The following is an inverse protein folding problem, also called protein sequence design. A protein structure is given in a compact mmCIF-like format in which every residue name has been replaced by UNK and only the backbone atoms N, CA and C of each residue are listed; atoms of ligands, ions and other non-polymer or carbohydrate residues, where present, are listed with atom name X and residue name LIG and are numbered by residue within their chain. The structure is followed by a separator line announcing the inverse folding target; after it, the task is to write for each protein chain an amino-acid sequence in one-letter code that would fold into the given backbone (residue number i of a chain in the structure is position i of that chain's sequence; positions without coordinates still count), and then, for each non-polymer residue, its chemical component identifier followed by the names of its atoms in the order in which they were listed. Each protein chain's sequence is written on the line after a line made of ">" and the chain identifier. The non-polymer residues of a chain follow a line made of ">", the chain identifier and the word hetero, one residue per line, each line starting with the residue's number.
data_IF_634702009968
#
_entry.id   IF_634702009968
#
_cell.length_a   1.000
_cell.length_b   1.000
_cell.length_c   1.000
_cell.angle_alpha   90.00
_cell.angle_beta   90.00
_cell.angle_gamma   90.00
#
_symmetry.space_group_name_H-M   'P 1'
#
loop_
_entity.id
_entity.type
_entity.pdbx_description
1 polymer ?
#
# COMPACT_ATOMS: atom_id res chain seq x y z
N UNK A 1 15.06 -21.63 8.52
CA UNK A 1 15.17 -20.40 9.51
C UNK A 1 14.72 -19.20 9.39
N UNK A 2 13.52 -18.87 9.54
CA UNK A 2 12.48 -17.90 9.92
C UNK A 2 13.28 -16.39 8.93
N UNK A 3 13.35 -15.85 8.28
CA UNK A 3 14.38 -15.10 7.87
C UNK A 3 12.98 -13.63 8.35
N UNK A 4 13.53 -13.16 8.91
CA UNK A 4 12.56 -11.72 9.70
C UNK A 4 12.68 -10.70 8.82
N UNK A 5 12.15 -9.69 7.93
CA UNK A 5 12.66 -8.35 7.36
C UNK A 5 12.11 -8.03 8.68
N UNK A 6 12.48 -6.44 9.50
CA UNK A 6 11.68 -5.05 9.91
C UNK A 6 12.37 -4.31 9.80
N UNK A 7 11.64 -3.22 9.27
CA UNK A 7 11.98 -1.91 8.39
C UNK A 7 11.02 -0.69 9.58
N UNK A 8 11.76 -0.11 10.01
CA UNK A 8 10.76 1.03 10.53
C UNK A 8 11.75 2.57 10.20
N UNK A 9 10.93 3.37 9.40
CA UNK A 9 11.60 4.90 9.04
C UNK A 9 10.62 5.94 9.29
N UNK A 10 11.20 7.07 9.12
CA UNK A 10 9.99 8.25 8.86
C UNK A 10 10.01 8.43 7.46
N UNK A 11 8.77 8.58 7.07
CA UNK A 11 7.85 8.65 5.47
C UNK A 11 7.41 9.44 5.26
N UNK A 12 7.14 10.56 4.49
CA UNK A 12 6.56 11.87 4.27
C UNK A 12 5.73 11.52 3.61
N UNK A 13 4.05 11.48 3.55
CA UNK A 13 3.39 11.27 2.60
C UNK A 13 2.54 12.64 2.59
N UNK A 14 2.52 13.25 1.22
CA UNK A 14 1.68 14.69 1.48
C UNK A 14 2.49 15.55 1.99
N UNK A 15 3.76 15.72 2.39
CA UNK A 15 4.53 16.73 3.05
C UNK A 15 4.21 16.53 4.65
N UNK A 16 3.33 15.60 4.86
CA UNK A 16 2.59 15.04 6.45
C UNK A 16 4.07 14.30 6.76
N UNK A 17 4.44 13.99 7.96
CA UNK A 17 5.59 12.46 8.46
C UNK A 17 4.63 11.39 9.29
N UNK A 18 5.10 10.29 8.92
CA UNK A 18 4.76 9.19 9.53
C UNK A 18 5.69 8.64 9.73
N UNK A 19 5.72 7.48 10.84
CA UNK A 19 6.13 6.64 11.51
C UNK A 19 5.61 4.92 10.99
N UNK A 20 6.60 4.92 9.44
CA UNK A 20 6.27 3.66 8.70
C UNK A 20 7.02 2.28 9.18
N UNK A 21 6.33 1.07 9.09
CA UNK A 21 6.93 -0.02 9.86
C UNK A 21 6.63 -1.12 8.71
N UNK A 22 7.47 -1.62 8.33
CA UNK A 22 7.07 -3.11 7.30
C UNK A 22 7.94 -4.12 8.64
N UNK A 23 6.93 -5.37 8.65
CA UNK A 23 7.54 -6.32 9.43
C UNK A 23 7.01 -7.13 8.38
N UNK A 24 8.30 -8.65 8.10
CA UNK A 24 7.36 -10.14 7.59
C UNK A 24 8.01 -10.89 8.54
N UNK A 25 7.00 -11.95 8.56
CA UNK A 25 7.50 -13.29 8.72
C UNK A 25 7.41 -14.52 7.43
N UNK A 26 8.61 -14.83 7.68
CA UNK A 26 8.43 -16.17 6.30
C UNK A 26 8.51 -17.45 7.25
N UNK A 27 7.32 -17.50 7.59
CA UNK A 27 6.97 -19.24 8.22
C UNK A 27 5.64 -19.32 7.17
N UNK A 28 6.01 -20.75 6.81
CA UNK A 28 5.20 -21.44 5.41
C UNK A 28 4.66 -20.56 3.96
N UNK A 29 4.44 -19.95 4.58
CA UNK A 29 3.48 -18.75 3.64
C UNK A 29 4.15 -17.39 2.90
N UNK A 30 4.23 -16.98 4.39
CA UNK A 30 5.20 -15.30 4.75
C UNK A 30 3.87 -14.55 4.80
N UNK A 31 3.89 -13.63 5.79
CA UNK A 31 3.05 -12.59 5.96
C UNK A 31 4.51 -11.38 5.96
N UNK A 32 3.03 -10.04 5.21
CA UNK A 32 3.56 -8.77 5.65
C UNK A 32 2.99 -8.13 6.21
N UNK A 33 3.33 -7.34 7.45
CA UNK A 33 2.37 -6.70 8.27
C UNK A 33 2.92 -5.17 8.52
N UNK A 34 1.82 -4.20 7.73
CA UNK A 34 2.81 -2.45 7.63
C UNK A 34 1.79 -1.50 8.90
N UNK A 35 2.43 -0.60 9.45
CA UNK A 35 2.10 -0.05 10.63
C UNK A 35 2.34 1.33 10.20
N UNK A 36 1.59 2.46 9.75
CA UNK A 36 1.60 3.69 9.61
C UNK A 36 0.44 4.52 10.92
N UNK A 37 1.65 5.18 11.35
CA UNK A 37 1.42 6.15 12.71
C UNK A 37 1.50 7.69 12.49
N UNK A 38 0.43 8.63 12.65
CA UNK A 38 0.97 10.20 12.51
C UNK A 38 1.57 10.09 13.67
N UNK A 39 2.81 10.92 13.16
CA UNK A 39 3.58 11.82 14.70
C UNK A 39 2.79 12.74 14.86
N UNK A 40 1.96 13.31 14.42
CA UNK A 40 1.33 14.51 15.27
C UNK A 40 0.07 13.96 16.03
N UNK A 41 -0.78 13.09 15.03
CA UNK A 41 -1.89 13.24 16.09
C UNK A 41 -1.67 11.44 16.66
N UNK A 42 -0.73 10.90 16.68
CA UNK A 42 -0.53 9.24 17.20
C UNK A 42 -1.27 8.41 16.54
N UNK A 43 -2.31 9.02 15.48
CA UNK A 43 -3.38 7.82 15.17
C UNK A 43 -2.79 7.05 13.89
N UNK A 44 -2.39 5.51 14.50
CA UNK A 44 -1.87 4.42 13.82
C UNK A 44 -3.22 3.88 12.77
N UNK A 45 -2.97 3.17 11.74
CA UNK A 45 -3.17 2.10 10.47
C UNK A 45 -2.15 1.17 10.46
N UNK A 46 -3.11 0.06 10.66
CA UNK A 46 -1.92 -1.50 10.33
C UNK A 46 -2.96 -2.58 9.35
N UNK A 47 -2.11 -3.19 8.80
CA UNK A 47 -2.28 -4.16 7.29
C UNK A 47 -2.11 -5.09 7.63
N UNK A 48 -2.40 -6.54 7.96
CA UNK A 48 -1.87 -7.95 7.79
C UNK A 48 -2.37 -8.58 6.20
N UNK A 49 -1.28 -8.88 5.78
CA UNK A 49 -1.12 -9.38 4.03
C UNK A 49 -0.63 -10.80 4.29
N UNK A 50 -0.79 -11.92 3.65
CA UNK A 50 -0.42 -13.09 3.45
C UNK A 50 0.02 -13.11 1.81
N UNK A 51 1.07 -14.20 1.50
CA UNK A 51 1.15 -14.18 0.36
C UNK A 51 0.31 -14.38 -0.37
N UNK A 52 -0.72 -14.87 -0.57
CA UNK A 52 -2.06 -15.21 -1.15
C UNK A 52 -2.55 -14.04 -1.94
N UNK A 53 -2.76 -13.19 -0.50
CA UNK A 53 -3.45 -12.01 -1.10
C UNK A 53 -3.18 -10.94 -1.71
N UNK A 54 -1.33 -10.84 -1.32
CA UNK A 54 -0.64 -10.38 -2.54
C UNK A 54 -0.50 -10.82 -3.62
N UNK A 55 0.30 -11.85 -3.91
CA UNK A 55 -0.44 -12.47 -4.94
C UNK A 55 -1.89 -12.34 -6.20
N UNK A 56 -2.69 -12.20 -5.48
CA UNK A 56 -3.93 -11.91 -5.75
C UNK A 56 -4.36 -10.65 -5.86
N UNK A 57 -3.78 -9.81 -5.41
CA UNK A 57 -4.19 -8.45 -5.51
C UNK A 57 -2.92 -7.74 -6.85
N UNK A 58 -1.88 -7.71 -7.00
CA UNK A 58 -1.11 -7.93 -8.05
C UNK A 58 -1.81 -8.26 -9.38
N UNK A 59 -1.98 -9.67 -9.07
CA UNK A 59 -2.23 -10.39 -10.82
C UNK A 59 -3.94 -9.36 -10.89
N UNK A 60 -4.55 -8.97 -9.92
CA UNK A 60 -6.12 -8.28 -10.25
C UNK A 60 -5.78 -6.66 -11.13
N UNK A 61 -4.32 -6.18 -10.68
CA UNK A 61 -4.20 -5.30 -11.56
C UNK A 61 -3.49 -5.45 -13.29
N UNK A 62 -3.88 -6.26 -13.32
CA UNK A 62 -3.00 -6.72 -14.91
C UNK A 62 -1.13 -7.20 -14.68
N UNK A 63 -0.81 -6.65 -13.37
CA UNK A 63 0.66 -6.90 -13.35
C UNK A 63 1.12 -7.67 -11.96
N UNK A 64 0.95 -8.89 -12.47
CA UNK A 64 1.56 -9.49 -11.16
C UNK A 64 3.29 -9.59 -10.85
N UNK A 65 2.78 -9.63 -9.18
CA UNK A 65 4.23 -9.55 -8.33
C UNK A 65 4.03 -11.29 -7.24
N UNK A 66 5.37 -11.66 -7.47
CA UNK A 66 4.96 -12.22 -6.30
C UNK A 66 5.44 -11.94 -4.83
N UNK A 67 5.01 -12.69 -4.15
CA UNK A 67 5.10 -12.17 -2.60
C UNK A 67 6.20 -11.57 -2.35
N UNK A 68 7.65 -12.20 -2.52
CA UNK A 68 9.00 -11.65 -1.95
C UNK A 68 9.39 -10.49 -2.84
N UNK A 69 8.82 -10.55 -4.55
CA UNK A 69 9.26 -8.91 -4.90
C UNK A 69 8.16 -7.85 -4.56
N UNK A 70 7.34 -8.17 -4.18
CA UNK A 70 6.50 -7.23 -3.54
C UNK A 70 6.92 -6.90 -2.43
N UNK A 71 7.27 -7.38 -1.37
CA UNK A 71 8.08 -7.42 0.05
C UNK A 71 9.41 -6.41 -0.55
N UNK A 72 10.23 -6.83 -1.19
CA UNK A 72 11.42 -6.06 -1.64
C UNK A 72 11.13 -4.59 -2.51
N UNK A 73 10.53 -4.62 -3.24
CA UNK A 73 9.00 -3.31 -3.67
C UNK A 73 9.17 -1.55 -2.27
N UNK A 74 7.95 -2.68 -1.47
CA UNK A 74 7.61 -2.44 -0.42
C UNK A 74 8.97 -1.61 0.10
N UNK A 75 9.84 -2.43 0.65
CA UNK A 75 11.59 -2.22 0.95
C UNK A 75 11.87 -1.03 0.94
N UNK A 76 12.38 -1.12 -0.75
CA UNK A 76 12.97 -0.12 -1.45
C UNK A 76 11.95 0.55 -1.37
N UNK A 77 10.87 1.37 -1.80
CA UNK A 77 10.37 2.61 -1.39
C UNK A 77 10.23 3.13 -0.04
N UNK A 78 10.11 2.17 1.06
CA UNK A 78 10.12 2.95 2.21
C UNK A 78 11.58 3.44 2.62
N UNK A 79 12.49 2.99 1.93
CA UNK A 79 13.85 3.05 2.10
C UNK A 79 14.62 4.12 1.18
N UNK A 80 14.02 4.43 -0.07
CA UNK A 80 13.90 5.50 -0.66
C UNK A 80 15.24 4.73 -2.05
N UNK A 81 15.30 3.29 -1.90
CA UNK A 81 16.50 3.14 -2.79
C UNK A 81 16.33 2.40 -3.91
N UNK A 82 14.89 2.91 -4.40
CA UNK A 82 14.58 2.70 -5.73
C UNK A 82 13.27 3.40 -6.27
N UNK A 83 13.89 4.39 -7.75
CA UNK A 83 12.83 5.46 -8.20
C UNK A 83 11.65 4.68 -8.84
N UNK A 84 11.69 3.15 -9.14
CA UNK A 84 10.56 2.94 -9.49
C UNK A 84 9.75 2.29 -9.30
N UNK A 85 9.30 2.20 -7.58
CA UNK A 85 8.59 2.21 -6.68
C UNK A 85 8.48 3.68 -5.94
N UNK A 86 7.07 3.79 -5.95
CA UNK A 86 6.87 5.24 -4.54
C UNK A 86 5.63 5.19 -4.20
N UNK A 87 4.95 5.39 -2.72
CA UNK A 87 4.42 5.32 -1.90
C UNK A 87 3.56 6.47 -1.75
N UNK A 88 2.43 6.11 -1.58
CA UNK A 88 1.25 7.47 -1.27
C UNK A 88 0.03 7.20 -0.29
N UNK A 89 -0.33 7.82 0.32
CA UNK A 89 -1.22 7.23 1.68
C UNK A 89 -2.91 8.31 1.21
N UNK A 90 -3.86 7.77 1.56
CA UNK A 90 -5.15 8.02 0.45
C UNK A 90 -6.32 7.97 1.93
N UNK A 91 -7.09 8.85 1.85
CA UNK A 91 -8.28 8.40 2.41
C UNK A 91 -9.47 7.91 1.13
N UNK A 92 -10.34 7.41 2.04
CA UNK A 92 -11.47 7.14 0.61
C UNK A 92 -12.30 8.77 0.09
N UNK A 93 -11.90 9.84 0.84
CA UNK A 93 -12.35 10.75 0.21
C UNK A 93 -11.37 11.29 -1.12
N UNK A 94 -10.39 10.93 -0.33
CA UNK A 94 -9.11 11.26 -1.59
C UNK A 94 -9.52 10.18 -3.12
N UNK A 95 -9.81 9.14 -2.23
CA UNK A 95 -9.97 8.04 -3.46
C UNK A 95 -11.18 8.52 -4.31
N UNK A 96 -11.96 9.10 -3.90
CA UNK A 96 -13.34 9.66 -4.73
C UNK A 96 -13.25 10.79 -5.68
N UNK A 97 -12.36 11.58 -5.00
CA UNK A 97 -11.88 12.47 -5.94
C UNK A 97 -10.96 12.30 -7.14
N UNK A 98 -9.82 11.11 -6.98
CA UNK A 98 -9.28 10.97 -7.75
C UNK A 98 -10.19 10.11 -9.18
N UNK A 99 -11.30 9.45 -8.50
CA UNK A 99 -12.23 8.97 -9.50
C UNK A 99 -13.33 10.25 -10.42
N UNK A 100 -12.73 11.39 -9.81
CA UNK A 100 -14.23 12.13 -10.21
C UNK A 100 -13.81 12.76 -11.24
N UNK A 101 -11.96 13.46 -11.10
CA UNK A 101 -10.95 14.07 -12.01
C UNK A 101 -10.53 12.99 -13.11
N UNK A 102 -10.58 11.60 -13.30
CA UNK A 102 -10.01 10.85 -13.92
C UNK A 102 -11.04 10.54 -15.13
N UNK A 103 -11.83 10.95 -15.42
CA UNK A 103 -13.25 10.68 -16.51
C UNK A 103 -12.69 11.78 -17.83
N UNK A 104 -11.08 12.16 -18.04
CA UNK A 104 -11.10 12.91 -18.77
C UNK A 104 -9.90 11.74 -19.64
N UNK A 105 -8.71 11.53 -18.87
CA UNK A 105 -7.47 10.34 -19.91
C UNK A 105 -6.51 9.84 -18.89
N UNK A 106 -7.10 8.46 -18.49
CA UNK A 106 -6.21 7.53 -18.24
C UNK A 106 -6.81 5.83 -17.53
N UNK A 107 -6.18 5.15 -17.97
CA UNK A 107 -6.34 3.74 -17.96
C UNK A 107 -5.97 3.71 -16.32
N UNK A 108 -6.32 2.85 -15.34
CA UNK A 108 -5.92 2.25 -14.20
C UNK A 108 -7.02 1.79 -13.04
N UNK A 109 -7.53 2.90 -13.48
CA UNK A 109 -9.09 2.43 -12.03
C UNK A 109 -10.19 1.72 -12.45
N UNK A 110 -9.74 0.59 -13.22
CA UNK A 110 -11.63 -0.39 -13.68
C UNK A 110 -11.80 -0.29 -12.63
N UNK A 111 -12.52 -0.09 -11.44
CA UNK A 111 -12.84 -0.51 -10.29
C UNK A 111 -14.63 -0.29 -10.25
N UNK A 112 -14.91 -1.12 -11.86
CA UNK A 112 -16.55 -1.36 -11.38
C UNK A 112 -16.71 -2.20 -10.10
N UNK A 113 -15.86 -3.08 -9.18
CA UNK A 113 -16.39 -4.03 -8.11
C UNK A 113 -15.96 -3.26 -6.86
N UNK A 114 -15.16 -2.01 -6.89
CA UNK A 114 -14.26 -1.45 -5.27
C UNK A 114 -15.42 -1.18 -4.69
N UNK A 115 -16.37 -0.35 -5.22
CA UNK A 115 -17.87 0.40 -4.77
C UNK A 115 -18.30 -0.35 -2.96
N UNK A 116 -18.08 -1.78 -3.49
CA UNK A 116 -18.43 -3.03 -2.84
C UNK A 116 -17.51 -3.37 -1.63
N UNK A 117 -16.33 -2.81 -1.96
CA UNK A 117 -14.97 -3.39 -0.75
C UNK A 117 -14.92 -2.00 0.59
N UNK A 118 -15.27 -1.22 0.09
CA UNK A 118 -15.23 -0.22 1.16
C UNK A 118 -16.03 0.35 2.01
N UNK A 119 -16.65 -1.28 2.62
CA UNK A 119 -17.54 -0.34 4.13
C UNK A 119 -16.88 -0.01 5.41
N UNK A 120 -17.54 0.91 5.71
CA UNK A 120 -17.72 1.46 7.03
C UNK A 120 -16.95 1.76 8.06
N UNK A 121 -15.57 1.84 7.92
CA UNK A 121 -14.40 2.32 8.83
C UNK A 121 -14.08 3.41 8.39
N UNK A 122 -14.80 4.70 8.96
CA UNK A 122 -14.41 6.32 8.79
C UNK A 122 -13.18 6.94 8.69
N UNK A 123 -12.21 5.89 9.39
CA UNK A 123 -10.54 6.57 9.23
C UNK A 123 -10.18 5.03 8.29
N UNK A 124 -10.38 4.35 7.95
CA UNK A 124 -9.37 3.76 6.95
C UNK A 124 -8.67 4.51 6.37
N UNK A 125 -7.07 3.90 6.04
CA UNK A 125 -6.35 4.78 5.04
C UNK A 125 -5.62 3.81 3.76
N UNK A 126 -5.34 3.98 2.91
CA UNK A 126 -4.93 2.90 1.76
C UNK A 126 -3.44 3.42 0.98
N UNK A 127 -2.61 2.55 1.56
CA UNK A 127 -1.26 2.89 1.32
C UNK A 127 -1.09 2.55 -0.63
N UNK A 128 -1.05 3.05 -1.57
CA UNK A 128 -0.71 3.33 -3.06
C UNK A 128 0.41 2.97 -2.94
N UNK A 129 0.56 1.55 -3.64
CA UNK A 129 1.70 1.18 -3.83
C UNK A 129 2.43 1.78 -5.51
N UNK A 130 2.89 2.25 -6.24
CA UNK A 130 2.91 2.65 -7.25
C UNK A 130 4.12 2.17 -8.05
N UNK A 131 4.26 1.39 -8.78
CA UNK A 131 5.16 0.86 -9.84
C UNK A 131 5.13 1.36 -11.00
N UNK A 132 6.60 2.88 -11.56
CA UNK A 132 6.43 2.63 -12.58
C UNK A 132 7.84 2.44 -13.26
N UNK A 133 7.43 2.42 -14.61
CA UNK A 133 8.51 1.53 -15.56
C UNK A 133 8.30 2.33 -16.91
N UNK A 134 8.93 2.57 -17.54
CA UNK A 134 8.98 3.28 -19.23
C UNK A 134 7.79 3.32 -19.46
N UNK A 135 7.00 2.65 -19.47
CA UNK A 135 5.64 2.45 -20.35
C UNK A 135 4.04 2.11 -19.43
N UNK A 136 5.03 1.64 -18.48
CA UNK A 136 3.69 1.50 -17.55
C UNK A 136 3.69 1.82 -16.03
N UNK A 137 2.45 2.25 -15.39
CA UNK A 137 2.34 2.80 -13.77
C UNK A 137 1.20 2.07 -13.51
N UNK A 138 1.54 1.36 -12.62
CA UNK A 138 0.36 0.37 -12.02
C UNK A 138 0.52 0.84 -10.58
N UNK A 139 -0.83 0.65 -10.15
CA UNK A 139 -1.34 1.23 -8.52
C UNK A 139 -1.43 -0.41 -7.83
N UNK A 140 -0.82 -0.15 -6.92
CA UNK A 140 -1.31 -1.56 -6.05
C UNK A 140 -1.82 -0.86 -4.68
N UNK A 141 -3.04 -1.26 -4.29
CA UNK A 141 -4.14 -0.63 -3.12
C UNK A 141 -3.76 -1.40 -2.31
N UNK A 142 -2.86 -1.04 -0.93
CA UNK A 142 -3.03 -1.88 0.15
C UNK A 142 -4.44 -1.07 1.37
N UNK A 143 -5.01 -1.37 1.66
CA UNK A 143 -6.24 -1.53 2.84
C UNK A 143 -5.62 -1.81 4.24
N UNK A 144 -5.54 -0.26 4.84
CA UNK A 144 -5.14 -0.74 6.50
C UNK A 144 -6.01 -0.20 7.66
N UNK A 145 -6.75 -0.82 8.50
CA UNK A 145 -7.41 -0.79 9.45
C UNK A 145 -7.19 0.36 10.13
N UNK A 146 -7.95 1.39 10.94
CA UNK A 146 -7.66 2.81 12.24
C UNK A 146 -7.47 1.31 13.40
N UNK A 147 -6.17 1.53 14.33
CA UNK A 147 -6.22 0.91 15.53
C UNK A 147 -6.14 2.00 16.51
N UNK A 148 -6.53 3.42 16.15
CA UNK A 148 -6.45 4.23 17.64
C UNK A 148 -4.79 5.10 17.62
N UNK A 149 -4.74 5.41 18.70
CA UNK A 149 -3.58 6.54 18.72
C UNK A 149 -2.85 5.49 20.08
#
# INVERSE_FOLDING_TARGET
>A
MNTLTNVTTVYKFRGKEYLASLSSVKHRTGTIELKITDKKSLEEWQGLYDAAYIENLTQKTGNFKRFDTFLSMLKSALLNTSQCVSLDLLTLEDLEMLRNRGNSHSQGFTTSHSSQMFSSSTNRRYLIVTYTVEYDRIHYPLALEYSGP
#
